data_IF_883296087841
#
_entry.id   IF_883296087841
#
_cell.length_a   1.000
_cell.length_b   1.000
_cell.length_c   1.000
_cell.angle_alpha   90.00
_cell.angle_beta   90.00
_cell.angle_gamma   90.00
#
_symmetry.space_group_name_H-M   'P 1'
#
loop_
_entity.id
_entity.type
_entity.pdbx_description
1 polymer ?
#
# COMPACT_ATOMS: atom_id res chain seq x y z
N UNK A 1 -12.32 -14.30 -2.12
CA UNK A 1 -12.17 -12.90 -1.40
C UNK A 1 -10.75 -13.48 0.02
N UNK A 2 -9.99 -12.42 -0.04
CA UNK A 2 -9.36 -12.88 0.99
C UNK A 2 -9.69 -11.87 1.96
N UNK A 3 -10.42 -12.56 3.38
CA UNK A 3 -10.96 -11.43 4.08
C UNK A 3 -9.90 -11.28 5.04
N UNK A 4 -8.84 -11.67 5.42
CA UNK A 4 -8.16 -11.79 6.17
C UNK A 4 -6.83 -10.62 5.95
N UNK A 5 -7.00 -9.78 4.82
CA UNK A 5 -5.71 -9.01 4.14
C UNK A 5 -5.44 -8.14 5.65
N UNK A 6 -3.73 -7.77 5.50
CA UNK A 6 -3.45 -6.43 5.90
C UNK A 6 -2.16 -5.82 5.44
N UNK A 7 -2.40 -6.17 4.10
CA UNK A 7 -1.42 -5.38 3.18
C UNK A 7 -2.36 -5.08 1.56
N UNK A 8 -1.88 -4.32 0.96
CA UNK A 8 -1.94 -4.38 -0.63
C UNK A 8 -0.74 -4.32 -1.67
N UNK A 9 -0.58 -5.08 -2.18
CA UNK A 9 0.83 -5.16 -3.23
C UNK A 9 0.34 -4.53 -4.75
N UNK A 10 1.07 -4.07 -5.28
CA UNK A 10 0.40 -3.81 -6.62
C UNK A 10 1.81 -3.89 -7.81
N UNK A 11 2.43 -4.06 -7.51
CA UNK A 11 3.73 -3.80 -8.40
C UNK A 11 3.96 -5.09 -9.12
N UNK A 12 4.80 -4.65 -10.64
CA UNK A 12 4.43 -5.78 -11.27
C UNK A 12 5.16 -7.12 -10.90
N UNK A 13 4.86 -8.17 -10.92
CA UNK A 13 5.15 -9.83 -10.21
C UNK A 13 6.49 -9.72 -11.53
N UNK A 14 7.29 -9.44 -10.94
CA UNK A 14 8.87 -9.35 -11.81
C UNK A 14 9.87 -10.29 -10.64
N UNK A 15 11.18 -11.15 -11.37
CA UNK A 15 12.33 -11.39 -11.06
C UNK A 15 13.17 -11.18 -11.94
N UNK A 16 14.45 -10.83 -11.39
CA UNK A 16 15.82 -10.47 -12.14
C UNK A 16 15.98 -12.13 -13.39
N UNK A 17 17.25 -11.79 -14.00
CA UNK A 17 17.29 -12.41 -15.08
C UNK A 17 18.50 -13.85 -13.72
N UNK A 18 18.00 -14.94 -14.23
CA UNK A 18 18.75 -16.23 -13.21
C UNK A 18 20.13 -16.32 -13.96
N UNK A 19 19.86 -15.85 -15.48
CA UNK A 19 21.68 -15.97 -15.82
C UNK A 19 21.72 -15.27 -17.63
N UNK A 20 23.49 -15.13 -17.78
CA UNK A 20 23.56 -14.27 -18.98
C UNK A 20 24.55 -15.33 -19.48
N UNK A 21 23.74 -15.26 -21.17
CA UNK A 21 24.62 -15.97 -21.88
C UNK A 21 24.70 -15.48 -23.29
N UNK A 22 26.21 -15.54 -23.60
CA UNK A 22 26.50 -14.94 -25.06
C UNK A 22 25.45 -15.64 -26.02
N UNK A 23 24.69 -15.13 -26.74
CA UNK A 23 24.39 -15.37 -28.30
C UNK A 23 25.20 -15.22 -29.43
N UNK A 24 25.26 -15.55 -30.82
CA UNK A 24 24.98 -14.87 -32.10
C UNK A 24 24.25 -14.68 -32.45
N UNK A 25 24.19 -13.36 -32.87
CA UNK A 25 22.79 -12.54 -33.57
C UNK A 25 23.94 -11.80 -34.74
N UNK A 26 23.62 -12.37 -36.13
CA UNK A 26 23.67 -11.40 -37.33
C UNK A 26 25.38 -11.91 -37.54
N UNK A 27 26.06 -12.72 -37.32
CA UNK A 27 27.38 -12.79 -37.17
C UNK A 27 28.00 -11.92 -35.85
N UNK A 28 27.43 -11.55 -35.05
CA UNK A 28 28.26 -10.41 -33.86
C UNK A 28 27.79 -11.09 -32.53
N UNK A 29 28.89 -11.53 -31.34
CA UNK A 29 28.21 -11.88 -30.19
C UNK A 29 27.66 -10.91 -29.39
N UNK A 30 26.87 -11.09 -28.88
CA UNK A 30 25.71 -10.32 -27.83
C UNK A 30 25.68 -11.39 -26.85
N UNK A 31 25.13 -9.83 -25.55
CA UNK A 31 24.59 -10.74 -24.45
C UNK A 31 23.14 -10.75 -24.25
N UNK A 32 22.62 -12.32 -24.13
CA UNK A 32 21.53 -12.07 -23.29
C UNK A 32 21.11 -12.53 -21.76
N UNK A 33 20.12 -11.68 -21.75
CA UNK A 33 19.86 -12.23 -19.99
C UNK A 33 18.58 -13.23 -20.65
N UNK A 34 18.50 -14.20 -19.16
CA UNK A 34 17.38 -15.26 -19.64
C UNK A 34 16.82 -15.65 -18.13
N UNK A 35 15.98 -15.83 -17.74
CA UNK A 35 15.04 -16.52 -16.69
C UNK A 35 14.28 -15.44 -15.82
N UNK A 36 13.98 -14.47 -16.23
CA UNK A 36 13.38 -13.45 -15.80
C UNK A 36 12.27 -13.67 -16.15
N UNK A 37 11.18 -13.36 -15.34
CA UNK A 37 9.60 -13.02 -14.49
C UNK A 37 8.95 -12.06 -14.81
N UNK A 38 8.28 -11.22 -15.42
CA UNK A 38 7.69 -10.02 -16.03
C UNK A 38 6.05 -9.77 -15.98
N UNK A 39 5.48 -9.91 -15.19
CA UNK A 39 3.95 -10.72 -15.29
C UNK A 39 3.11 -8.80 -14.76
N UNK A 40 2.80 -8.26 -15.20
CA UNK A 40 1.58 -6.72 -15.31
C UNK A 40 0.44 -7.94 -14.10
N UNK A 41 0.45 -7.04 -13.05
CA UNK A 41 -0.74 -7.65 -12.01
C UNK A 41 -2.05 -6.60 -12.92
N UNK A 42 -3.08 -6.99 -12.77
CA UNK A 42 -4.59 -6.26 -12.86
C UNK A 42 -5.02 -5.33 -12.14
N UNK A 43 -4.08 -4.92 -11.17
CA UNK A 43 -4.79 -4.15 -9.63
C UNK A 43 -4.09 -4.32 -8.47
N UNK A 44 -4.37 -3.58 -7.56
CA UNK A 44 -3.89 -4.39 -6.88
C UNK A 44 -4.57 -5.37 -5.65
N UNK A 45 -3.95 -5.87 -5.29
CA UNK A 45 -3.76 -7.29 -4.97
C UNK A 45 -4.17 -7.45 -3.03
N UNK A 46 -4.87 -7.80 -2.51
CA UNK A 46 -4.46 -8.05 -0.80
C UNK A 46 -3.29 -9.08 -0.45
N UNK A 47 -2.64 -9.15 0.65
CA UNK A 47 -1.95 -9.80 1.15
C UNK A 47 -2.42 -10.71 2.77
N UNK A 48 -2.79 -11.47 2.94
CA UNK A 48 -3.60 -12.04 3.83
C UNK A 48 -2.22 -12.04 5.43
N UNK A 49 -3.07 -12.01 6.25
CA UNK A 49 -2.17 -12.07 7.62
C UNK A 49 -1.93 -13.33 7.86
N UNK A 50 -2.53 -14.52 7.55
CA UNK A 50 -1.70 -15.68 7.48
C UNK A 50 -0.35 -16.07 6.60
N UNK A 51 -0.28 -15.16 5.86
CA UNK A 51 1.08 -15.76 5.35
C UNK A 51 1.92 -14.40 5.99
N UNK A 52 1.98 -14.16 7.42
CA UNK A 52 3.44 -13.17 8.26
C UNK A 52 3.27 -14.24 9.23
N UNK A 53 2.41 -15.47 9.50
CA UNK A 53 2.70 -16.46 10.79
C UNK A 53 3.06 -17.14 10.10
N UNK A 54 3.71 -17.82 11.10
CA UNK A 54 4.15 -19.66 11.02
C UNK A 54 2.98 -20.44 11.29
N UNK A 55 2.92 -21.98 10.89
CA UNK A 55 1.47 -22.72 11.45
C UNK A 55 1.22 -22.76 13.10
N UNK A 56 0.30 -22.47 13.51
CA UNK A 56 0.29 -22.80 14.96
C UNK A 56 1.07 -23.84 15.39
N UNK A 57 1.01 -25.13 14.79
CA UNK A 57 2.11 -26.25 15.52
C UNK A 57 3.62 -26.36 15.33
N UNK A 58 4.08 -25.45 14.73
CA UNK A 58 5.09 -24.73 14.74
C UNK A 58 5.77 -23.70 15.44
N UNK A 59 5.13 -22.24 16.04
CA UNK A 59 5.33 -21.37 16.35
C UNK A 59 4.11 -20.71 16.45
N UNK A 60 3.81 -20.06 17.73
CA UNK A 60 2.64 -19.22 18.27
C UNK A 60 3.08 -17.93 18.52
N UNK A 61 4.05 -17.36 18.17
CA UNK A 61 4.25 -15.81 18.63
C UNK A 61 5.66 -15.20 17.92
N UNK A 62 5.90 -15.58 16.58
CA UNK A 62 6.70 -15.01 15.43
C UNK A 62 6.00 -14.74 14.54
N UNK A 63 5.90 -13.72 14.31
CA UNK A 63 6.17 -12.32 12.77
C UNK A 63 6.72 -12.50 11.85
N UNK A 64 6.48 -12.89 10.53
CA UNK A 64 7.57 -12.67 9.44
C UNK A 64 7.25 -12.08 8.26
N UNK A 65 7.33 -10.58 8.49
CA UNK A 65 7.08 -9.40 7.05
C UNK A 65 7.43 -9.50 5.98
N UNK A 66 8.95 -9.71 5.97
CA UNK A 66 10.09 -9.74 4.57
C UNK A 66 9.57 -11.24 4.65
N UNK A 67 9.72 -12.63 5.25
CA UNK A 67 10.48 -13.53 4.49
C UNK A 67 8.91 -14.25 5.05
N UNK A 68 7.33 -13.27 4.08
CA UNK A 68 6.09 -13.98 4.28
C UNK A 68 6.39 -15.50 3.66
N UNK A 69 5.36 -16.44 3.71
CA UNK A 69 4.58 -16.90 3.13
C UNK A 69 3.85 -16.93 1.65
N UNK A 70 4.64 -16.77 0.36
CA UNK A 70 4.36 -16.31 -0.71
C UNK A 70 4.69 -17.32 -2.25
N UNK A 71 4.20 -17.49 -3.06
CA UNK A 71 4.16 -18.10 -4.12
C UNK A 71 5.85 -17.33 -4.72
N UNK A 72 6.64 -17.63 -5.37
CA UNK A 72 7.75 -17.01 -6.27
C UNK A 72 7.28 -15.63 -6.93
N UNK A 73 6.44 -16.26 -7.68
CA UNK A 73 5.79 -14.94 -8.58
C UNK A 73 5.07 -13.95 -7.65
N UNK A 74 4.40 -14.28 -7.00
CA UNK A 74 3.04 -13.02 -5.91
C UNK A 74 4.88 -12.36 -5.16
N UNK A 75 5.37 -13.30 -4.89
CA UNK A 75 6.77 -12.51 -3.85
C UNK A 75 7.49 -11.23 -5.12
N UNK A 76 7.53 -11.50 -6.17
CA UNK A 76 8.13 -10.50 -7.11
C UNK A 76 7.41 -8.94 -7.25
N UNK A 77 6.16 -8.94 -6.65
CA UNK A 77 5.44 -7.97 -6.36
C UNK A 77 5.62 -7.66 -4.60
N UNK A 78 5.45 -8.53 -4.23
CA UNK A 78 5.51 -8.24 -2.62
C UNK A 78 6.92 -7.99 -1.99
N UNK A 79 7.58 -7.98 -2.52
CA UNK A 79 9.03 -7.64 -2.14
C UNK A 79 10.01 -6.31 -2.33
N UNK A 80 8.72 -5.57 -2.43
CA UNK A 80 9.01 -4.26 -2.07
C UNK A 80 8.75 -3.47 -1.34
N UNK A 81 10.03 -2.63 -1.02
CA UNK A 81 10.36 -1.87 0.45
C UNK A 81 9.33 -1.63 0.81
N UNK A 82 8.00 -0.65 0.37
CA UNK A 82 7.01 -0.16 0.94
C UNK A 82 5.76 -1.13 1.36
N UNK A 83 5.57 -2.19 0.57
CA UNK A 83 4.99 -3.00 0.97
C UNK A 83 5.60 -3.88 2.34
N UNK A 84 6.68 -4.26 2.59
CA UNK A 84 7.30 -4.38 3.56
C UNK A 84 7.15 -3.67 4.80
N UNK A 85 7.37 -2.30 4.52
CA UNK A 85 6.74 -1.01 5.63
C UNK A 85 5.55 -1.42 6.00
N UNK A 86 4.49 -1.48 5.71
CA UNK A 86 3.09 -1.35 5.77
C UNK A 86 2.98 -2.91 6.46
N UNK A 87 3.81 -4.41 6.11
CA UNK A 87 3.51 -5.17 6.77
C UNK A 87 4.16 -5.17 7.95
N UNK A 88 5.38 -4.49 8.14
CA UNK A 88 5.84 -4.38 9.94
C UNK A 88 5.01 -3.94 10.54
N UNK A 89 4.47 -2.95 10.24
CA UNK A 89 3.23 -1.73 10.42
C UNK A 89 2.29 -3.09 11.33
N UNK A 90 1.66 -3.80 10.22
CA UNK A 90 0.88 -4.96 10.76
C UNK A 90 0.95 -5.64 11.61
N UNK A 91 2.73 -6.23 11.28
CA UNK A 91 3.20 -7.24 12.62
C UNK A 91 3.22 -6.42 14.15
N UNK A 92 3.60 -5.15 13.68
CA UNK A 92 4.17 -4.36 15.01
C UNK A 92 2.12 -4.36 16.07
N UNK A 93 0.84 -3.55 15.11
CA UNK A 93 0.16 -3.96 15.67
C UNK A 93 -0.34 -5.50 16.42
N UNK A 94 -0.11 -6.36 15.33
CA UNK A 94 -0.57 -7.70 15.73
C UNK A 94 0.04 -8.07 17.29
N UNK A 95 1.30 -8.08 16.89
CA UNK A 95 2.29 -8.13 18.56
C UNK A 95 1.42 -7.72 19.42
N UNK A 96 1.16 -6.06 19.25
CA UNK A 96 0.66 -5.58 20.76
C UNK A 96 -0.66 -5.57 21.03
N UNK A 97 -1.46 -6.31 19.99
CA UNK A 97 -3.19 -7.18 20.36
C UNK A 97 -2.82 -8.67 20.78
N UNK A 98 -1.98 -9.39 20.35
CA UNK A 98 -1.80 -10.38 20.93
C UNK A 98 -1.60 -10.93 22.56
N UNK A 99 -2.62 -11.69 22.45
CA UNK A 99 -2.69 -12.29 23.73
C UNK A 99 -2.60 -13.83 24.24
N UNK A 100 -1.26 -14.08 23.86
CA UNK A 100 -0.66 -15.34 23.72
C UNK A 100 -0.34 -15.98 22.06
N UNK A 101 -1.38 -16.19 21.12
CA UNK A 101 -1.16 -16.91 20.03
C UNK A 101 -1.23 -16.00 18.88
N UNK A 102 -0.55 -15.44 17.71
CA UNK A 102 -0.33 -13.93 16.90
C UNK A 102 -1.03 -14.72 15.93
N UNK A 103 -1.48 -16.19 15.53
CA UNK A 103 -2.97 -16.47 14.58
C UNK A 103 -4.25 -16.13 15.17
N UNK A 104 -4.15 -16.19 16.57
CA UNK A 104 -5.87 -15.54 17.21
C UNK A 104 -5.75 -14.16 17.26
N UNK A 105 -5.26 -13.26 16.14
CA UNK A 105 -5.29 -11.80 16.41
C UNK A 105 -6.06 -11.81 14.82
N UNK A 106 -7.21 -10.83 15.37
CA UNK A 106 -8.46 -10.54 14.19
C UNK A 106 -7.46 -9.51 13.29
N UNK A 107 -7.46 -9.42 11.50
CA UNK A 107 -6.69 -9.06 10.65
C UNK A 107 -8.24 -7.52 10.52
N UNK A 108 -8.97 -8.25 11.22
CA UNK A 108 -10.06 -6.29 10.59
C UNK A 108 -9.49 -5.63 11.66
N UNK A 109 -9.24 -5.92 13.07
CA UNK A 109 -8.51 -5.12 14.18
C UNK A 109 -7.17 -4.64 13.45
N UNK A 110 -6.28 -4.93 13.21
CA UNK A 110 -4.92 -5.15 12.93
C UNK A 110 -5.74 -3.62 11.35
N UNK A 111 -6.15 -3.62 10.14
CA UNK A 111 -6.76 -2.61 9.86
C UNK A 111 -7.59 -1.84 10.32
N UNK A 112 -8.11 -1.78 11.20
CA UNK A 112 -8.76 -0.78 11.67
C UNK A 112 -7.73 0.20 12.31
N UNK A 113 -7.14 -0.26 13.31
CA UNK A 113 -6.10 0.52 13.75
C UNK A 113 -5.33 1.53 12.74
N UNK A 114 -4.55 0.42 11.54
CA UNK A 114 -3.45 1.00 10.58
C UNK A 114 -4.59 2.08 9.73
N UNK A 115 -5.78 2.04 10.26
CA UNK A 115 -6.69 3.25 9.31
C UNK A 115 -7.14 4.72 9.86
N UNK A 116 -7.15 4.36 11.60
CA UNK A 116 -7.42 5.38 12.73
C UNK A 116 -6.44 5.70 13.43
N UNK A 117 -5.64 5.24 13.54
CA UNK A 117 -4.04 5.32 14.40
C UNK A 117 -2.80 5.33 12.87
N UNK A 118 -2.71 5.78 11.61
CA UNK A 118 -1.53 5.60 10.84
C UNK A 118 -0.21 5.92 11.49
N UNK A 119 -0.20 6.76 12.41
CA UNK A 119 1.19 7.34 12.87
C UNK A 119 1.76 6.55 13.64
N UNK A 120 0.71 5.24 15.24
CA UNK A 120 0.69 5.12 16.00
C UNK A 120 1.09 5.67 16.95
N UNK A 121 0.98 7.19 17.37
CA UNK A 121 1.18 7.70 18.37
C UNK A 121 0.02 8.20 19.11
N UNK A 122 -1.26 7.77 18.88
CA UNK A 122 -2.19 8.36 19.41
C UNK A 122 -3.24 8.82 19.26
N UNK A 123 -2.48 9.92 18.01
CA UNK A 123 -3.17 10.83 17.40
C UNK A 123 -3.97 10.36 16.14
N UNK A 124 -5.15 10.77 16.41
CA UNK A 124 -6.74 9.97 15.54
C UNK A 124 -7.01 11.30 14.54
N UNK A 125 -6.84 10.80 12.99
CA UNK A 125 -7.24 12.18 12.55
C UNK A 125 -8.40 12.36 12.65
N UNK A 126 -8.49 13.72 13.22
CA UNK A 126 -10.20 13.99 14.06
C UNK A 126 -11.05 14.21 12.92
N UNK A 127 -10.56 14.66 11.37
CA UNK A 127 -10.96 14.89 10.29
C UNK A 127 -10.27 14.46 9.21
N UNK A 128 -10.99 13.42 8.62
CA UNK A 128 -10.80 13.51 7.22
C UNK A 128 -11.54 14.03 5.90
N UNK A 129 -10.72 14.71 4.98
CA UNK A 129 -11.73 15.57 4.33
C UNK A 129 -10.91 14.62 2.68
N UNK A 130 -11.50 13.93 2.16
CA UNK A 130 -11.17 13.56 0.75
C UNK A 130 -11.72 13.75 -0.32
N UNK A 131 -10.89 13.69 -1.79
CA UNK A 131 -11.71 14.75 -3.24
C UNK A 131 -13.31 13.87 -3.29
N UNK A 132 -13.60 12.97 -2.35
CA UNK A 132 -14.90 12.18 -2.78
C UNK A 132 -16.07 13.18 -2.16
N UNK A 133 -15.90 13.81 -0.89
CA UNK A 133 -16.29 14.35 0.49
C UNK A 133 -17.28 15.80 -0.22
N UNK A 134 -18.65 15.83 -0.08
CA UNK A 134 -19.30 17.40 -0.24
C UNK A 134 -18.04 18.22 0.65
N UNK A 135 -18.53 19.45 -0.27
CA UNK A 135 -17.97 20.77 0.21
C UNK A 135 -16.28 21.50 -0.51
N UNK A 136 -16.15 20.15 -1.83
CA UNK A 136 -15.48 20.65 -2.70
C UNK A 136 -15.48 21.93 -3.18
N UNK A 137 -14.54 22.84 -3.41
CA UNK A 137 -15.09 23.66 -4.56
C UNK A 137 -13.50 24.12 -5.44
N UNK A 138 -13.62 23.92 -6.72
CA UNK A 138 -12.67 24.26 -7.13
C UNK A 138 -12.58 25.25 -8.86
N UNK A 139 -11.70 25.93 -9.01
CA UNK A 139 -11.57 26.79 -10.35
C UNK A 139 -11.91 25.51 -11.38
N UNK A 140 -11.34 25.96 -12.90
CA UNK A 140 -11.93 25.68 -14.04
C UNK A 140 -10.25 24.52 -13.98
N UNK A 141 -9.88 23.39 -14.84
CA UNK A 141 -9.02 22.65 -15.11
C UNK A 141 -8.67 21.67 -14.18
N UNK A 142 -9.21 21.31 -13.10
CA UNK A 142 -9.38 20.77 -11.93
C UNK A 142 -10.17 19.16 -12.53
N UNK A 143 -9.69 17.98 -12.66
CA UNK A 143 -10.36 16.64 -13.31
C UNK A 143 -10.24 15.45 -12.07
N UNK A 144 -11.31 15.20 -12.07
CA UNK A 144 -10.82 13.99 -10.77
C UNK A 144 -10.43 12.78 -11.21
N UNK A 145 -9.27 12.04 -10.85
CA UNK A 145 -9.12 11.08 -11.82
C UNK A 145 -9.30 10.40 -10.48
N UNK A 146 -9.38 8.22 -11.29
CA UNK A 146 -9.11 7.69 -10.76
C UNK A 146 -8.10 7.04 -10.44
N UNK A 147 -7.32 6.24 -9.71
CA UNK A 147 -5.89 5.95 -9.72
C UNK A 147 -5.80 5.47 -7.94
N UNK A 148 -4.34 5.25 -8.09
CA UNK A 148 -3.70 4.65 -6.54
C UNK A 148 -3.29 6.13 -6.02
N UNK A 149 -3.16 7.08 -6.15
CA UNK A 149 -2.28 8.64 -5.56
C UNK A 149 -3.24 9.02 -4.67
N UNK A 150 -4.51 8.60 -3.98
CA UNK A 150 -5.48 9.26 -3.15
C UNK A 150 -5.69 8.71 -2.37
N UNK A 151 -6.01 8.88 -1.10
CA UNK A 151 -6.39 8.17 -0.01
C UNK A 151 -7.56 7.36 0.08
N UNK A 152 -8.59 7.91 -0.76
CA UNK A 152 -10.03 6.96 -1.32
C UNK A 152 -9.77 6.47 -2.91
N UNK A 153 -8.42 5.87 -3.28
CA UNK A 153 -8.01 5.96 -4.78
C UNK A 153 -8.75 6.88 -5.71
N UNK A 154 -9.03 7.84 -5.28
CA UNK A 154 -9.12 9.16 -6.22
C UNK A 154 -8.56 10.30 -5.69
N UNK A 155 -7.68 11.52 -6.56
CA UNK A 155 -7.27 12.27 -6.35
C UNK A 155 -7.81 13.59 -7.58
N UNK A 156 -7.44 14.16 -7.29
CA UNK A 156 -7.59 16.09 -8.74
C UNK A 156 -6.23 15.93 -9.06
N UNK A 157 -6.78 16.36 -10.70
CA UNK A 157 -5.36 16.72 -11.45
C UNK A 157 -5.53 18.09 -11.96
N UNK A 158 -4.67 18.89 -11.82
CA UNK A 158 -4.89 20.18 -12.69
C UNK A 158 -4.48 19.68 -13.66
N UNK A 159 -4.80 19.67 -15.04
CA UNK A 159 -4.62 20.34 -16.73
C UNK A 159 -4.68 21.20 -17.03
N UNK A 160 -3.32 21.42 -17.45
CA UNK A 160 -2.66 22.87 -18.49
C UNK A 160 -2.64 23.67 -16.92
N UNK A 161 -1.96 24.81 -17.77
CA UNK A 161 -0.82 26.06 -16.78
C UNK A 161 -2.49 27.02 -16.54
N UNK A 162 -3.00 27.27 -15.28
CA UNK A 162 -3.93 27.57 -14.88
C UNK A 162 -3.08 29.04 -13.96
N UNK A 163 -2.64 29.85 -13.81
CA UNK A 163 -1.89 30.82 -12.84
C UNK A 163 -2.78 31.44 -11.53
N UNK A 164 -4.49 30.97 -11.66
CA UNK A 164 -4.96 31.22 -10.93
C UNK A 164 -6.24 29.63 -10.79
N UNK A 165 -5.28 28.90 -10.33
CA UNK A 165 -6.58 27.76 -9.93
C UNK A 165 -6.11 27.60 -8.26
N UNK A 166 -7.65 27.30 -8.30
CA UNK A 166 -7.64 26.77 -6.55
C UNK A 166 -8.58 25.71 -6.49
N UNK A 167 -8.23 24.96 -5.63
CA UNK A 167 -8.85 23.58 -4.45
C UNK A 167 -9.32 23.75 -3.14
N UNK A 168 -10.33 24.10 -3.26
CA UNK A 168 -10.37 24.50 -1.81
C UNK A 168 -11.50 23.50 -0.90
N UNK A 169 -11.01 23.04 0.22
CA UNK A 169 -11.96 22.30 1.08
C UNK A 169 -12.59 22.53 1.99
N UNK A 170 -13.87 22.85 2.19
CA UNK A 170 -14.79 23.19 2.84
C UNK A 170 -14.40 22.46 4.32
N UNK A 171 -13.91 23.01 5.64
CA UNK A 171 -13.88 22.67 7.12
C UNK A 171 -15.25 22.35 7.84
N UNK A 172 -16.01 21.53 8.66
CA UNK A 172 -17.23 21.78 9.30
C UNK A 172 -16.92 23.08 10.09
N UNK A 173 -17.89 23.42 10.22
CA UNK A 173 -18.42 25.16 10.90
C UNK A 173 -18.26 25.06 12.47
N UNK A 174 -18.62 23.54 12.50
CA UNK A 174 -18.39 23.25 14.11
C UNK A 174 -16.43 22.98 14.71
N UNK A 175 -16.29 23.73 13.78
CA UNK A 175 -14.27 23.48 14.00
C UNK A 175 -14.01 24.67 14.93
N UNK A 176 -13.07 24.66 16.31
CA UNK A 176 -12.85 25.85 16.59
C UNK A 176 -11.48 25.51 17.39
N UNK A 177 -10.44 26.17 17.52
CA UNK A 177 -9.69 26.34 17.99
C UNK A 177 -8.75 26.33 16.85
N UNK A 178 -7.08 26.06 17.46
CA UNK A 178 -5.78 25.74 16.75
C UNK A 178 -6.01 24.06 15.94
N UNK A 179 -5.51 23.97 14.68
CA UNK A 179 -5.77 22.79 14.23
C UNK A 179 -4.33 22.40 13.49
N UNK A 180 -3.71 21.23 13.16
CA UNK A 180 -2.64 20.92 12.60
C UNK A 180 -3.08 20.74 11.17
N UNK A 181 -2.99 20.73 10.07
CA UNK A 181 -3.20 20.23 8.70
C UNK A 181 -2.02 19.98 8.01
N UNK A 182 -2.81 18.40 7.76
CA UNK A 182 -2.04 17.87 6.95
C UNK A 182 -2.17 17.44 5.91
N UNK A 183 -1.51 17.85 4.52
CA UNK A 183 -1.39 17.42 2.98
C UNK A 183 -1.12 16.67 2.41
N UNK A 184 -2.04 15.96 2.03
CA UNK A 184 -1.48 14.61 0.78
C UNK A 184 -1.07 15.07 -0.30
N UNK A 185 0.10 15.06 -0.61
CA UNK A 185 0.50 15.48 -1.75
C UNK A 185 1.71 14.85 -2.40
N UNK A 186 1.14 14.24 -3.49
CA UNK A 186 1.93 13.24 -4.46
C UNK A 186 2.95 14.09 -5.56
#
# INVERSE_FOLDING_TARGET
>A
VIDDWVGIAAYTMDSHNCQRVVIEKNGMPMVKNEGNVEVKVGGPFPISYRSLTPKREECTNLLVPVALSASHIAYGSIRMEPVFMVLGQACGIAASLADGKIQEVAASEIRRIMTEDPYMDGSQADIIIDDGDPGISMSAGWVQTKGRRGYGSTYYELKGDCEDAFLEYAVPDTLTGEWDIYCYQQ
#
